data_IF_836630466909
#
_entry.id   IF_836630466909
#
_cell.length_a   1.000
_cell.length_b   1.000
_cell.length_c   1.000
_cell.angle_alpha   90.00
_cell.angle_beta   90.00
_cell.angle_gamma   90.00
#
_symmetry.space_group_name_H-M   'P 1'
#
loop_
_entity.id
_entity.type
_entity.pdbx_description
1 polymer ?
#
# COMPACT_ATOMS: atom_id res chain seq x y z
N UNK A 1 -16.57 38.08 36.43
CA UNK A 1 -16.02 36.52 36.15
C UNK A 1 -14.82 35.99 35.17
N UNK A 2 -13.82 36.02 35.52
CA UNK A 2 -12.94 35.67 34.23
C UNK A 2 -13.36 34.18 33.98
N UNK A 3 -13.73 34.03 32.94
CA UNK A 3 -14.39 32.31 32.49
C UNK A 3 -12.79 31.31 32.84
N UNK A 4 -13.42 30.45 33.52
CA UNK A 4 -12.71 29.25 34.53
C UNK A 4 -12.00 28.41 32.54
N UNK A 5 -11.11 28.61 31.75
CA UNK A 5 -10.53 27.78 31.11
C UNK A 5 -10.60 27.00 31.45
N UNK A 6 -11.73 25.57 30.03
CA UNK A 6 -11.86 23.89 30.60
C UNK A 6 -10.22 23.46 30.56
N UNK A 7 -9.89 22.88 31.78
CA UNK A 7 -8.95 21.98 31.92
C UNK A 7 -8.73 21.14 30.31
N UNK A 8 -7.92 20.84 29.96
CA UNK A 8 -7.88 19.79 28.76
C UNK A 8 -8.02 18.47 29.09
N UNK A 9 -9.20 17.70 28.55
CA UNK A 9 -9.67 16.71 28.81
C UNK A 9 -8.82 15.88 29.31
N UNK A 10 -8.58 15.01 30.19
CA UNK A 10 -7.24 14.30 30.19
C UNK A 10 -7.45 13.04 29.18
N UNK A 11 -6.55 12.66 28.21
CA UNK A 11 -6.54 11.60 26.35
C UNK A 11 -6.35 10.01 27.85
N UNK A 12 -7.51 9.78 28.40
CA UNK A 12 -7.66 8.20 28.65
C UNK A 12 -7.08 7.35 27.95
N UNK A 13 -6.40 6.11 28.90
CA UNK A 13 -5.22 5.30 28.25
C UNK A 13 -6.21 4.72 27.21
N UNK A 14 -5.59 4.33 26.17
CA UNK A 14 -6.39 3.25 24.67
C UNK A 14 -6.95 2.04 25.26
N UNK A 15 -5.77 1.70 26.00
CA UNK A 15 -5.84 -0.10 26.33
C UNK A 15 -7.14 -0.06 27.74
N UNK A 16 -8.03 -0.88 27.25
CA UNK A 16 -8.69 -1.39 28.05
C UNK A 16 -8.93 -2.90 28.91
N UNK A 17 -8.15 -3.37 28.48
CA UNK A 17 -8.00 -4.49 29.17
C UNK A 17 -6.54 -5.51 28.79
N UNK A 18 -5.84 -5.91 29.50
CA UNK A 18 -4.74 -7.05 28.95
C UNK A 18 -4.06 -7.86 30.01
N UNK A 19 -4.13 -8.60 29.40
CA UNK A 19 -3.26 -10.49 30.08
C UNK A 19 -1.87 -10.08 29.48
N UNK A 20 -1.18 -10.26 30.90
CA UNK A 20 0.39 -11.23 29.90
C UNK A 20 0.47 -12.31 29.41
N UNK A 21 1.73 -12.67 28.67
CA UNK A 21 2.33 -14.20 28.72
C UNK A 21 1.82 -14.88 29.38
N UNK A 22 1.58 -16.09 29.23
CA UNK A 22 1.21 -17.02 30.51
C UNK A 22 0.91 -18.74 29.75
N UNK A 23 2.58 -19.65 29.95
CA UNK A 23 2.52 -20.61 29.24
C UNK A 23 3.02 -20.50 27.61
N UNK A 24 1.80 -21.21 26.57
CA UNK A 24 1.41 -20.66 25.26
C UNK A 24 0.24 -19.85 24.80
N UNK A 25 0.00 -18.64 26.21
CA UNK A 25 -0.66 -17.92 25.04
C UNK A 25 0.50 -16.67 25.16
N UNK A 26 0.37 -15.78 24.53
CA UNK A 26 1.08 -15.10 24.08
C UNK A 26 0.23 -13.66 24.43
N UNK A 27 1.47 -12.42 25.46
CA UNK A 27 0.37 -11.34 25.75
C UNK A 27 -0.71 -10.82 24.79
N UNK A 28 -1.71 -10.24 25.54
CA UNK A 28 -3.11 -10.00 24.68
C UNK A 28 -2.97 -8.77 25.39
N UNK A 29 -3.62 -7.56 24.47
CA UNK A 29 -4.25 -6.20 25.09
C UNK A 29 -4.97 -5.87 24.06
N UNK A 30 -6.11 -5.09 25.07
CA UNK A 30 -7.52 -5.13 24.04
C UNK A 30 -7.82 -3.05 24.11
N UNK A 31 -7.46 -2.73 22.82
CA UNK A 31 -7.87 -1.03 22.79
C UNK A 31 -9.07 -0.89 22.49
N UNK A 32 -9.01 0.43 22.77
CA UNK A 32 -10.45 1.26 22.18
C UNK A 32 -9.95 1.76 20.76
N UNK A 33 -10.94 1.38 19.63
CA UNK A 33 -10.69 1.95 18.23
C UNK A 33 -11.85 2.81 17.86
N UNK A 34 -12.16 3.98 18.47
CA UNK A 34 -13.40 3.80 18.09
C UNK A 34 -14.38 3.91 18.74
N UNK A 35 -15.86 4.52 17.98
CA UNK A 35 -17.04 4.43 19.22
C UNK A 35 -17.83 2.80 19.04
N UNK A 36 -17.58 2.17 18.06
CA UNK A 36 -18.14 0.68 17.79
C UNK A 36 -16.94 -0.13 17.45
N UNK A 37 -15.62 0.17 18.03
CA UNK A 37 -14.62 -1.05 18.05
C UNK A 37 -13.67 -0.96 18.46
N UNK A 38 -13.46 -2.53 18.82
CA UNK A 38 -11.88 -2.99 19.48
C UNK A 38 -10.95 -3.57 18.80
N UNK A 39 -9.46 -2.75 18.74
CA UNK A 39 -8.44 -3.79 18.46
C UNK A 39 -8.08 -4.53 19.39
N UNK A 40 -8.10 -6.04 19.52
CA UNK A 40 -7.32 -6.95 19.97
C UNK A 40 -5.95 -7.49 19.42
N UNK A 41 -4.96 -7.36 20.60
CA UNK A 41 -3.31 -7.27 19.45
C UNK A 41 -2.58 -8.28 20.23
N UNK A 42 -2.17 -9.10 19.32
CA UNK A 42 -1.21 -10.00 20.69
C UNK A 42 0.44 -9.86 20.49
N UNK A 43 0.92 -10.20 21.55
CA UNK A 43 2.60 -10.54 21.23
C UNK A 43 3.16 -8.90 21.58
N UNK A 44 4.69 -8.95 21.09
CA UNK A 44 5.29 -7.66 20.83
C UNK A 44 5.26 -7.80 19.57
N UNK A 45 5.44 -6.08 18.83
CA UNK A 45 5.38 -6.09 17.47
C UNK A 45 6.45 -6.81 16.50
N UNK A 46 6.42 -8.04 16.41
CA UNK A 46 7.33 -8.57 15.61
C UNK A 46 6.37 -9.33 14.72
N UNK A 47 6.97 -9.83 13.63
CA UNK A 47 6.57 -10.86 12.77
C UNK A 47 6.80 -12.48 13.00
N UNK A 48 4.89 -12.76 13.76
CA UNK A 48 5.49 -14.27 14.46
C UNK A 48 4.25 -14.99 13.61
N UNK A 49 4.30 -16.03 12.73
CA UNK A 49 3.10 -16.41 12.08
C UNK A 49 2.06 -17.11 13.70
N UNK A 50 2.65 -17.61 14.58
CA UNK A 50 1.56 -17.82 15.86
C UNK A 50 0.63 -17.12 16.23
N UNK A 51 0.86 -15.97 16.33
CA UNK A 51 0.04 -14.75 16.34
C UNK A 51 -1.01 -14.69 15.84
N UNK A 52 -0.91 -14.81 14.33
CA UNK A 52 -2.05 -14.74 13.67
C UNK A 52 -2.52 -16.25 13.31
N UNK A 53 -2.22 -17.40 13.76
CA UNK A 53 -2.71 -18.85 14.05
C UNK A 53 -3.80 -18.59 15.03
N UNK A 54 -3.43 -18.16 15.99
CA UNK A 54 -4.37 -17.61 17.40
C UNK A 54 -5.32 -16.90 17.47
N UNK A 55 -4.84 -15.82 16.08
CA UNK A 55 -6.29 -14.92 15.79
C UNK A 55 -7.36 -15.89 14.76
N UNK A 56 -6.64 -16.41 14.07
CA UNK A 56 -7.72 -17.87 13.29
C UNK A 56 -8.35 -18.90 14.52
N UNK A 57 -7.84 -19.58 15.27
CA UNK A 57 -8.16 -19.60 16.36
C UNK A 57 -9.63 -19.02 17.20
N UNK A 58 -9.35 -17.71 17.70
CA UNK A 58 -10.16 -17.09 18.16
C UNK A 58 -11.59 -16.39 17.18
N UNK A 59 -10.94 -16.37 16.16
CA UNK A 59 -12.19 -16.16 15.14
C UNK A 59 -13.00 -16.80 14.76
N UNK A 60 -12.10 -18.39 14.65
CA UNK A 60 -13.44 -19.95 15.15
C UNK A 60 -14.18 -20.27 15.56
N UNK A 61 -13.65 -19.78 16.96
CA UNK A 61 -14.35 -19.79 18.37
C UNK A 61 -15.51 -18.94 18.75
N UNK A 62 -15.41 -17.52 18.24
CA UNK A 62 -16.33 -16.67 17.62
C UNK A 62 -17.13 -16.48 16.54
N UNK A 63 -16.59 -17.64 15.90
CA UNK A 63 -17.99 -17.97 14.77
C UNK A 63 -18.88 -18.98 15.16
N UNK A 64 -18.04 -20.07 16.01
CA UNK A 64 -18.81 -21.24 16.91
C UNK A 64 -20.03 -20.63 17.79
N UNK A 65 -19.46 -19.50 18.52
CA UNK A 65 -20.48 -19.58 19.59
C UNK A 65 -20.23 -17.72 19.24
N UNK A 66 -21.29 -17.17 18.37
CA UNK A 66 -21.52 -15.77 18.36
C UNK A 66 -21.84 -14.84 19.47
N UNK A 67 -20.84 -13.76 19.60
CA UNK A 67 -21.48 -12.71 20.73
C UNK A 67 -22.42 -12.18 20.21
N UNK A 68 -24.01 -11.85 20.76
CA UNK A 68 -24.74 -10.58 20.49
C UNK A 68 -24.14 -9.40 20.31
N UNK A 69 -24.36 -9.10 19.23
CA UNK A 69 -23.89 -7.80 19.06
C UNK A 69 -22.55 -7.41 18.52
N UNK A 70 -21.68 -8.31 17.96
CA UNK A 70 -20.70 -8.43 17.25
C UNK A 70 -20.71 -8.40 16.07
N UNK A 71 -20.28 -7.24 14.99
CA UNK A 71 -20.96 -7.27 13.55
C UNK A 71 -20.44 -7.39 13.01
N UNK A 72 -18.40 -7.51 12.79
CA UNK A 72 -17.25 -7.89 11.82
C UNK A 72 -16.17 -8.10 12.67
N UNK A 73 -15.33 -9.42 12.36
CA UNK A 73 -14.38 -9.11 12.80
C UNK A 73 -12.90 -9.22 11.19
N UNK A 74 -12.25 -8.60 11.58
CA UNK A 74 -11.54 -8.31 10.73
C UNK A 74 -10.32 -8.50 11.15
N UNK A 75 -9.17 -9.70 10.40
CA UNK A 75 -7.71 -10.01 10.73
C UNK A 75 -7.26 -9.07 10.28
N UNK A 76 -5.93 -8.78 11.15
CA UNK A 76 -4.48 -8.44 10.48
C UNK A 76 -3.73 -9.37 10.61
N UNK A 77 -2.41 -9.09 10.43
CA UNK A 77 -1.15 -9.89 11.15
C UNK A 77 -1.05 -10.25 12.21
N UNK A 78 -0.95 -9.42 13.32
CA UNK A 78 -0.84 -10.11 14.56
C UNK A 78 -2.16 -9.39 15.80
N UNK A 79 -3.16 -8.46 14.69
CA UNK A 79 -4.51 -7.76 15.43
C UNK A 79 -5.38 -8.43 14.91
N UNK A 80 -6.74 -8.29 15.57
CA UNK A 80 -8.19 -8.69 15.29
C UNK A 80 -9.15 -7.43 15.79
N UNK A 81 -9.35 -6.47 14.34
CA UNK A 81 -10.38 -5.41 15.12
C UNK A 81 -11.73 -6.26 15.01
N UNK A 82 -12.29 -6.08 15.95
CA UNK A 82 -13.83 -6.34 15.93
C UNK A 82 -14.45 -5.38 16.51
N UNK A 83 -15.80 -4.94 15.15
CA UNK A 83 -16.54 -4.01 15.31
C UNK A 83 -17.73 -4.72 16.06
N UNK A 84 -18.48 -3.79 16.88
CA UNK A 84 -19.46 -4.47 17.61
C UNK A 84 -20.88 -3.17 17.45
N UNK A 85 -21.67 -3.77 17.85
CA UNK A 85 -23.47 -2.21 18.30
C UNK A 85 -23.10 -1.94 20.15
N UNK A 86 -22.61 -1.01 19.80
CA UNK A 86 -22.78 -0.64 21.81
C UNK A 86 -23.84 -0.81 22.72
N UNK A 87 -24.90 -0.62 21.11
CA UNK A 87 -26.73 -0.57 22.21
C UNK A 87 -27.07 -1.81 22.13
N UNK A 88 -26.11 -2.79 21.47
CA UNK A 88 -26.69 -3.91 21.98
C UNK A 88 -25.64 -4.93 23.03
N UNK A 89 -24.58 -4.72 23.03
CA UNK A 89 -23.50 -4.94 24.09
C UNK A 89 -22.09 -3.61 24.02
N UNK A 90 -21.92 -3.72 25.65
CA UNK A 90 -21.15 -2.53 25.98
C UNK A 90 -20.17 -3.08 25.89
N UNK A 91 -19.02 -2.27 25.68
CA UNK A 91 -17.42 -2.65 25.88
C UNK A 91 -16.86 -3.29 26.69
N UNK A 92 -17.32 -3.60 28.37
CA UNK A 92 -16.68 -4.04 29.17
C UNK A 92 -17.48 -5.49 29.05
N UNK A 93 -18.49 -5.70 29.11
CA UNK A 93 -19.27 -6.97 28.94
C UNK A 93 -18.72 -8.02 27.39
N UNK A 94 -18.48 -7.22 26.07
CA UNK A 94 -18.00 -8.08 25.34
C UNK A 94 -16.12 -7.74 25.77
N UNK A 95 -15.40 -7.36 26.14
CA UNK A 95 -13.67 -7.80 27.06
C UNK A 95 -14.00 -8.88 27.82
N UNK A 96 -14.76 -9.35 28.77
CA UNK A 96 -15.65 -10.32 29.47
C UNK A 96 -15.21 -11.53 28.67
N UNK A 97 -16.43 -11.28 27.45
CA UNK A 97 -16.89 -12.35 26.97
C UNK A 97 -15.19 -13.19 26.23
N UNK A 98 -14.72 -11.86 25.35
CA UNK A 98 -13.30 -12.26 24.61
C UNK A 98 -12.65 -12.90 26.08
N UNK A 99 -11.99 -12.46 27.14
CA UNK A 99 -11.07 -13.11 27.83
C UNK A 99 -11.25 -14.10 28.32
N UNK A 100 -12.53 -15.11 28.26
CA UNK A 100 -13.13 -15.99 28.74
C UNK A 100 -12.86 -17.05 27.68
N UNK A 101 -13.49 -16.53 26.65
CA UNK A 101 -12.98 -17.35 24.62
C UNK A 101 -11.55 -17.47 24.92
N UNK A 102 -10.08 -16.50 25.06
CA UNK A 102 -9.29 -16.38 25.15
C UNK A 102 -8.48 -17.38 25.93
N UNK A 103 -8.92 -17.63 27.49
CA UNK A 103 -8.41 -18.90 28.39
C UNK A 103 -9.01 -20.03 27.87
N UNK A 104 -9.70 -20.49 27.14
CA UNK A 104 -10.52 -22.09 26.52
C UNK A 104 -9.59 -21.86 24.87
N UNK A 105 -9.07 -21.40 24.95
CA UNK A 105 -8.61 -21.46 23.18
C UNK A 105 -7.32 -22.25 23.16
N UNK A 106 -7.13 -23.35 22.13
CA UNK A 106 -6.17 -24.10 21.74
C UNK A 106 -4.65 -23.55 21.52
N UNK A 107 -4.10 -24.69 21.89
CA UNK A 107 -2.41 -24.17 21.51
C UNK A 107 -1.81 -24.32 20.02
N UNK A 108 -1.87 -23.34 19.42
CA UNK A 108 -1.32 -23.15 18.00
C UNK A 108 -0.24 -24.01 17.54
N UNK A 109 0.38 -24.89 18.68
CA UNK A 109 1.87 -25.26 18.44
C UNK A 109 1.45 -26.70 17.45
N UNK A 110 0.07 -27.12 17.84
CA UNK A 110 -0.30 -28.45 16.49
C UNK A 110 -1.45 -28.19 15.51
N UNK A 111 -1.54 -26.73 15.74
CA UNK A 111 -2.70 -26.45 14.52
C UNK A 111 -2.27 -26.37 13.08
N UNK A 112 -3.59 -27.06 12.43
CA UNK A 112 -3.39 -27.26 10.95
C UNK A 112 -4.56 -26.55 10.39
N UNK A 113 -4.09 -25.72 9.38
CA UNK A 113 -5.20 -25.16 8.19
C UNK A 113 -5.11 -25.33 6.98
N UNK A 114 -5.98 -25.33 6.67
CA UNK A 114 -6.20 -25.91 4.68
C UNK A 114 -5.62 -24.77 4.34
N UNK A 115 -4.63 -24.78 3.44
CA UNK A 115 -3.78 -23.55 2.39
C UNK A 115 -4.40 -23.96 0.97
N UNK A 116 -4.68 -22.96 0.13
CA UNK A 116 -4.76 -23.09 -1.32
C UNK A 116 -3.28 -22.58 -1.90
N UNK A 117 -2.39 -23.21 -2.48
CA UNK A 117 -1.48 -22.40 -3.47
C UNK A 117 -1.89 -21.94 -4.73
N UNK A 118 -1.80 -20.96 -4.83
CA UNK A 118 -2.23 -20.27 -6.12
C UNK A 118 -1.22 -19.59 -7.02
N UNK A 119 -1.18 -20.63 -8.04
CA UNK A 119 0.00 -20.26 -8.89
C UNK A 119 -0.27 -18.80 -9.62
N UNK A 120 0.38 -17.92 -9.63
CA UNK A 120 0.32 -16.36 -10.71
C UNK A 120 1.28 -16.12 -11.01
N UNK A 121 1.16 -15.74 -12.94
CA UNK A 121 1.64 -15.25 -13.35
C UNK A 121 2.56 -14.01 -13.24
N UNK A 122 3.93 -13.47 -13.41
CA UNK A 122 3.82 -12.33 -12.76
C UNK A 122 5.01 -11.66 -13.93
N UNK A 123 5.23 -10.70 -14.75
CA UNK A 123 5.96 -9.64 -15.52
C UNK A 123 6.27 -8.92 -14.55
N UNK A 124 7.97 -9.09 -14.02
CA UNK A 124 8.95 -8.13 -13.19
C UNK A 124 9.11 -6.68 -13.64
N UNK A 125 8.99 -6.18 -13.30
CA UNK A 125 9.39 -4.07 -13.61
C UNK A 125 8.79 -4.29 -14.66
N UNK A 126 7.48 -4.67 -15.30
CA UNK A 126 6.32 -4.12 -16.40
C UNK A 126 6.12 -2.64 -16.11
N UNK A 127 5.96 -2.30 -17.63
CA UNK A 127 5.60 -0.76 -17.70
C UNK A 127 5.04 0.26 -17.10
N UNK A 128 3.91 -0.57 -16.56
CA UNK A 128 2.88 -0.05 -15.31
C UNK A 128 3.17 0.02 -14.02
N UNK A 129 4.18 -0.96 -14.07
CA UNK A 129 4.21 -1.05 -12.76
C UNK A 129 5.58 0.20 -12.56
N UNK A 130 6.52 0.22 -13.65
CA UNK A 130 7.60 1.43 -13.61
C UNK A 130 6.90 2.91 -14.02
N UNK A 131 5.96 3.00 -14.49
CA UNK A 131 5.58 4.17 -14.73
C UNK A 131 4.29 4.54 -13.73
N UNK A 132 4.23 4.07 -12.56
CA UNK A 132 3.60 4.30 -11.24
C UNK A 132 4.78 5.11 -9.97
N UNK A 133 6.35 4.50 -10.59
CA UNK A 133 7.22 4.59 -9.76
C UNK A 133 7.25 6.57 -10.09
N UNK A 134 7.76 6.31 -11.90
CA UNK A 134 7.65 7.80 -12.79
C UNK A 134 6.97 9.02 -12.14
N UNK A 135 5.42 8.76 -11.89
CA UNK A 135 4.61 9.11 -11.80
C UNK A 135 4.57 9.86 -10.95
N UNK A 136 4.51 8.72 -9.92
CA UNK A 136 5.24 9.64 -7.79
C UNK A 136 6.49 10.23 -8.03
N UNK A 137 7.35 10.33 -8.74
CA UNK A 137 9.02 11.14 -8.66
C UNK A 137 8.42 12.48 -9.57
N UNK A 138 7.38 12.73 -10.59
CA UNK A 138 7.08 13.66 -11.49
C UNK A 138 5.89 14.32 -10.48
N UNK A 139 5.29 14.04 -10.13
CA UNK A 139 4.09 14.62 -8.61
C UNK A 139 4.38 14.84 -7.39
N UNK A 140 4.51 13.75 -6.65
CA UNK A 140 4.95 13.81 -4.98
C UNK A 140 5.97 13.84 -4.77
N UNK A 141 7.14 13.37 -4.91
CA UNK A 141 8.47 13.03 -4.70
C UNK A 141 9.40 12.59 -5.00
N UNK A 142 10.27 13.89 -5.79
CA UNK A 142 10.98 13.52 -7.00
C UNK A 142 12.49 12.90 -6.64
N UNK A 143 12.63 12.80 -5.21
CA UNK A 143 13.85 12.25 -4.95
C UNK A 143 13.46 11.84 -3.63
N UNK A 144 13.86 10.54 -3.77
CA UNK A 144 14.34 9.66 -2.09
C UNK A 144 14.90 8.28 -1.80
N UNK A 145 15.41 8.12 -1.23
CA UNK A 145 16.18 6.81 -1.11
C UNK A 145 15.51 5.61 -1.48
N UNK A 146 14.35 4.91 -1.93
CA UNK A 146 13.50 4.32 -3.40
C UNK A 146 13.73 4.71 -4.61
N UNK A 147 13.58 5.53 -4.81
CA UNK A 147 13.82 5.91 -6.12
C UNK A 147 14.99 6.52 -6.83
N UNK A 148 15.49 6.35 -7.77
CA UNK A 148 14.38 6.41 -9.29
C UNK A 148 14.11 4.74 -9.26
N UNK A 149 14.25 4.30 -8.58
CA UNK A 149 13.91 2.30 -8.63
C UNK A 149 13.72 1.44 -7.63
N UNK A 150 12.67 1.32 -7.34
CA UNK A 150 12.35 0.32 -5.81
C UNK A 150 12.73 -1.01 -5.96
N UNK A 151 13.31 -1.73 -7.14
CA UNK A 151 13.78 -2.95 -6.80
C UNK A 151 15.36 -2.68 -6.89
N UNK A 152 15.77 -2.11 -7.38
CA UNK A 152 17.38 -1.18 -7.01
C UNK A 152 17.45 -1.03 -5.62
N UNK A 153 16.39 -0.16 -4.93
CA UNK A 153 16.27 -0.01 -3.29
C UNK A 153 16.44 -1.01 -2.44
N UNK A 154 15.21 -2.12 -2.84
CA UNK A 154 15.48 -3.24 -2.14
C UNK A 154 16.83 -4.31 -2.32
N UNK A 155 17.32 -4.07 -3.43
CA UNK A 155 18.68 -4.67 -3.54
C UNK A 155 19.98 -4.01 -2.05
N UNK A 156 20.02 -3.04 -2.51
CA UNK A 156 21.06 -2.51 -1.32
C UNK A 156 20.39 -2.36 0.01
N UNK A 157 19.44 -2.45 0.47
CA UNK A 157 18.77 -2.27 1.78
C UNK A 157 18.98 -3.65 2.25
N UNK A 158 19.05 -4.76 1.61
CA UNK A 158 19.19 -6.32 2.06
C UNK A 158 20.41 -6.72 1.54
N UNK A 159 21.55 -6.16 0.84
CA UNK A 159 22.69 -6.49 1.15
C UNK A 159 22.67 -7.73 -0.23
N UNK A 160 22.06 -7.53 -1.15
CA UNK A 160 22.16 -7.92 -2.25
C UNK A 160 23.23 -7.71 -3.54
N UNK A 161 23.50 -8.84 -4.10
CA UNK A 161 24.65 -8.47 -5.27
C UNK A 161 24.26 -8.32 -6.37
N UNK A 162 22.66 -8.18 -6.99
CA UNK A 162 22.13 -8.02 -7.85
C UNK A 162 20.80 -8.08 -7.59
N UNK A 163 20.26 -7.25 -8.78
CA UNK A 163 18.92 -6.97 -8.93
C UNK A 163 18.20 -8.14 -9.44
N UNK A 164 18.73 -9.07 -10.39
CA UNK A 164 18.77 -11.10 -10.48
C UNK A 164 18.38 -11.79 -8.90
N UNK A 165 19.12 -11.33 -8.12
CA UNK A 165 18.99 -11.72 -6.95
C UNK A 165 17.64 -11.31 -5.92
N UNK A 166 16.93 -10.30 -6.40
CA UNK A 166 15.52 -9.28 -5.66
C UNK A 166 14.43 -10.53 -6.76
N UNK A 167 14.82 -10.52 -8.03
CA UNK A 167 14.22 -11.16 -8.82
C UNK A 167 13.74 -12.67 -8.12
N UNK A 168 15.36 -13.52 -8.14
CA UNK A 168 15.08 -15.07 -7.66
C UNK A 168 14.09 -14.94 -6.48
N UNK A 169 14.90 -14.25 -5.46
CA UNK A 169 13.66 -14.33 -4.66
C UNK A 169 12.15 -14.12 -4.69
N UNK A 170 11.59 -12.93 -4.85
CA UNK A 170 10.05 -12.48 -5.38
C UNK A 170 9.75 -13.72 -6.13
N UNK A 171 10.39 -14.74 -6.90
CA UNK A 171 9.93 -16.07 -7.64
C UNK A 171 10.00 -17.36 -6.81
N UNK A 172 10.83 -17.41 -6.16
CA UNK A 172 11.19 -18.51 -4.73
C UNK A 172 10.36 -18.98 -3.91
N UNK A 173 9.70 -17.29 -3.30
CA UNK A 173 9.00 -17.51 -2.29
C UNK A 173 7.29 -18.05 -2.46
N UNK A 174 7.05 -18.40 -1.29
CA UNK A 174 5.88 -18.83 -0.91
C UNK A 174 5.64 -18.12 -0.11
N UNK A 175 4.49 -16.87 -0.20
CA UNK A 175 3.64 -16.06 0.26
C UNK A 175 2.52 -16.19 0.72
N UNK A 176 2.60 -16.68 2.21
CA UNK A 176 1.17 -16.77 2.80
C UNK A 176 0.72 -15.42 3.50
N UNK A 177 -0.49 -15.51 2.85
CA UNK A 177 -1.60 -14.71 3.10
C UNK A 177 -2.32 -14.41 4.81
N UNK A 178 -1.95 -13.61 5.16
CA UNK A 178 -1.88 -12.80 6.94
C UNK A 178 -3.39 -12.48 6.81
N UNK A 179 -3.83 -11.73 5.56
CA UNK A 179 -5.12 -10.74 5.65
C UNK A 179 -5.52 -9.90 4.40
N UNK A 180 -6.35 -9.62 4.02
CA UNK A 180 -6.99 -8.85 2.98
C UNK A 180 -7.36 -7.89 3.25
N UNK A 181 -7.43 -6.94 1.94
CA UNK A 181 -7.91 -5.26 2.09
C UNK A 181 -6.04 -4.66 2.36
N UNK A 182 -5.12 -5.03 1.96
CA UNK A 182 -3.99 -4.07 1.93
C UNK A 182 -3.58 -4.06 0.45
N UNK A 183 -4.37 -2.59 -0.02
CA UNK A 183 -5.36 -2.18 0.47
C UNK A 183 -6.35 -2.53 -0.78
N UNK A 184 -7.66 -2.50 -0.28
CA UNK A 184 -8.64 -2.48 -0.63
C UNK A 184 -9.20 -3.65 -1.88
N UNK A 185 -10.44 -4.00 -1.69
CA UNK A 185 -10.58 -5.59 -2.68
C UNK A 185 -10.03 -6.47 -2.91
N UNK A 186 -9.99 -7.15 -1.70
CA UNK A 186 -8.92 -8.22 -1.61
C UNK A 186 -7.51 -8.47 -1.49
N UNK A 187 -7.06 -7.46 -1.67
CA UNK A 187 -5.48 -6.90 -1.70
C UNK A 187 -5.03 -7.73 -0.30
N UNK A 188 -4.36 -8.60 -0.89
CA UNK A 188 -3.63 -9.68 0.19
C UNK A 188 -2.36 -8.93 0.95
N UNK A 189 -2.33 -9.26 2.05
CA UNK A 189 -1.12 -8.88 2.88
C UNK A 189 -0.50 -10.29 3.35
N UNK A 190 0.57 -10.45 2.81
CA UNK A 190 0.66 -11.92 2.76
C UNK A 190 2.41 -11.87 3.04
N UNK A 191 2.69 -12.81 3.30
CA UNK A 191 4.70 -12.74 3.84
C UNK A 191 5.25 -14.33 3.46
N UNK A 192 6.55 -14.20 3.12
CA UNK A 192 7.56 -15.45 2.88
C UNK A 192 7.25 -16.44 4.07
N UNK A 193 6.82 -17.29 3.47
CA UNK A 193 6.70 -18.58 4.44
C UNK A 193 8.43 -19.16 5.60
N UNK A 194 9.77 -18.86 4.24
CA UNK A 194 10.71 -18.97 4.59
C UNK A 194 11.48 -17.66 4.77
N UNK A 195 12.06 -17.36 6.22
CA UNK A 195 12.45 -16.23 7.04
C UNK A 195 13.54 -15.70 5.87
N UNK A 196 14.55 -16.72 5.03
CA UNK A 196 15.42 -16.02 3.84
C UNK A 196 14.76 -15.29 2.72
N UNK A 197 13.25 -15.59 1.97
CA UNK A 197 12.99 -14.30 1.07
C UNK A 197 11.94 -13.56 1.67
N UNK A 198 11.87 -13.03 3.06
CA UNK A 198 11.66 -11.97 3.40
C UNK A 198 12.57 -10.45 3.46
N UNK A 199 12.55 -10.16 1.95
CA UNK A 199 12.84 -8.74 1.70
C UNK A 199 12.71 -7.54 2.08
N UNK A 200 12.97 -6.91 3.30
CA UNK A 200 12.96 -5.85 4.30
C UNK A 200 13.31 -5.07 3.49
N UNK A 201 12.28 -3.73 3.55
CA UNK A 201 12.26 -2.28 3.17
C UNK A 201 11.17 -1.43 3.44
N UNK A 202 11.37 0.02 3.06
CA UNK A 202 10.29 0.81 3.40
C UNK A 202 9.37 0.90 3.07
N UNK A 203 8.01 1.37 3.76
CA UNK A 203 7.12 1.89 2.98
C UNK A 203 7.27 3.43 2.32
N UNK A 204 6.59 3.91 1.15
CA UNK A 204 6.59 5.13 0.92
C UNK A 204 6.26 6.24 1.62
N UNK A 205 7.15 7.55 1.48
CA UNK A 205 6.98 8.17 3.05
C UNK A 205 6.56 10.01 1.70
N UNK A 206 5.96 10.63 1.51
CA UNK A 206 4.11 9.97 1.35
C UNK A 206 3.75 8.91 0.84
N UNK A 207 3.11 8.61 0.50
CA UNK A 207 2.18 7.03 0.49
C UNK A 207 1.95 7.78 -1.43
N UNK A 208 2.01 6.80 -2.54
CA UNK A 208 1.52 7.16 -3.77
C UNK A 208 0.38 7.73 -3.38
N UNK A 209 0.08 8.18 -4.61
CA UNK A 209 -1.71 8.39 -4.69
C UNK A 209 -2.49 7.44 -5.84
N UNK A 210 -1.41 6.93 -6.74
CA UNK A 210 -1.62 5.99 -7.75
C UNK A 210 -0.91 4.68 -7.87
N UNK A 211 -1.17 3.60 -8.51
CA UNK A 211 -0.49 2.21 -8.43
C UNK A 211 -1.65 1.65 -9.44
N UNK A 212 -1.03 1.07 -10.34
CA UNK A 212 -2.23 0.16 -11.60
C UNK A 212 -2.22 -0.75 -10.92
N UNK A 213 -3.43 -1.24 -10.92
CA UNK A 213 -4.09 -2.82 -10.30
C UNK A 213 -3.39 -4.06 -10.99
N UNK A 214 -3.51 -4.69 -10.29
CA UNK A 214 -2.41 -5.83 -10.33
C UNK A 214 -0.87 -5.86 -9.77
N UNK A 215 -0.66 -5.06 -9.91
CA UNK A 215 0.99 -4.55 -9.23
C UNK A 215 1.24 -5.39 -8.17
N UNK A 216 2.37 -6.03 -8.13
CA UNK A 216 2.82 -6.79 -7.04
C UNK A 216 4.12 -5.77 -6.01
N UNK A 217 3.60 -5.56 -4.53
CA UNK A 217 4.39 -4.76 -3.97
C UNK A 217 5.65 -5.20 -3.36
N UNK A 218 5.81 -4.59 -2.28
CA UNK A 218 6.80 -5.19 -0.92
C UNK A 218 6.91 -4.07 0.04
N UNK A 219 6.53 -4.29 0.80
CA UNK A 219 6.73 -3.25 2.23
C UNK A 219 6.50 -3.53 3.52
N UNK A 220 8.01 -2.91 4.20
CA UNK A 220 8.60 -4.31 5.47
C UNK A 220 8.56 -4.87 5.04
N UNK A 221 8.53 -6.27 5.37
CA UNK A 221 8.85 -7.87 4.90
C UNK A 221 7.21 -8.42 4.08
N UNK A 222 6.12 -7.73 4.10
CA UNK A 222 4.95 -8.39 3.66
C UNK A 222 5.02 -8.04 2.45
N UNK A 223 4.18 -8.67 1.62
CA UNK A 223 3.48 -8.51 0.08
C UNK A 223 2.24 -8.42 -0.09
N UNK A 224 2.10 -7.38 -1.20
CA UNK A 224 0.60 -7.35 -1.81
C UNK A 224 0.67 -7.18 -2.87
N UNK A 225 -0.72 -7.37 -3.22
CA UNK A 225 -1.49 -7.14 -4.78
C UNK A 225 -1.98 -6.61 -4.91
N UNK A 226 -1.97 -5.40 -5.61
CA UNK A 226 -3.37 -4.27 -5.68
C UNK A 226 -4.06 -4.51 -6.55
N UNK A 227 -5.42 -4.77 -5.57
CA UNK A 227 -6.76 -5.12 -6.26
C UNK A 227 -7.48 -4.35 -7.19
N UNK A 228 -7.27 -2.90 -7.29
CA UNK A 228 -7.63 -2.22 -7.91
C UNK A 228 -6.44 -1.16 -8.40
N UNK A 229 -6.70 -0.28 -9.34
CA UNK A 229 -6.37 1.26 -9.26
C UNK A 229 -6.36 1.96 -8.14
N UNK A 230 -5.04 2.50 -7.28
CA UNK A 230 -5.33 2.65 -6.02
C UNK A 230 -3.88 3.27 -5.21
N UNK A 231 -4.26 4.27 -4.66
CA UNK A 231 -3.15 4.84 -3.59
C UNK A 231 -2.23 3.08 -3.30
N UNK A 232 -1.02 4.02 -3.09
CA UNK A 232 -0.63 2.32 -2.45
C UNK A 232 1.39 3.03 -1.47
N UNK A 233 1.55 2.46 -1.15
CA UNK A 233 2.96 2.88 0.33
C UNK A 233 4.23 1.19 -0.62
N UNK A 234 3.75 0.26 -0.91
CA UNK A 234 4.86 -0.30 -1.17
C UNK A 234 5.67 -0.16 -1.79
N UNK A 235 6.66 -0.82 -2.46
CA UNK A 235 7.67 -0.86 -2.80
C UNK A 235 7.39 -1.98 -4.03
N UNK A 236 7.36 -1.23 -5.19
CA UNK A 236 6.86 -1.90 -6.07
C UNK A 236 8.05 -2.63 -7.50
N UNK A 237 7.36 -3.94 -7.76
CA UNK A 237 8.56 -5.32 -8.17
C UNK A 237 7.77 -5.98 -9.31
N UNK A 238 6.43 -5.67 -9.54
CA UNK A 238 5.87 -6.08 -10.82
C UNK A 238 4.84 -6.20 -11.27
N UNK A 239 3.88 -7.00 -11.76
CA UNK A 239 2.30 -6.59 -12.29
C UNK A 239 1.96 -8.15 -12.47
N UNK A 240 0.80 -8.92 -12.18
CA UNK A 240 -0.05 -9.91 -12.06
C UNK A 240 -1.28 -10.23 -12.65
N UNK A 241 -2.30 -10.92 -12.42
CA UNK A 241 -3.59 -10.68 -12.85
C UNK A 241 -4.63 -10.47 -12.08
N UNK A 242 -5.77 -9.86 -11.98
CA UNK A 242 -6.44 -8.99 -11.42
C UNK A 242 -7.17 -10.22 -10.29
N UNK A 243 -6.84 -9.96 -8.97
CA UNK A 243 -7.27 -10.50 -8.15
C UNK A 243 -8.81 -10.48 -7.71
N UNK A 244 -9.35 -9.17 -8.33
CA UNK A 244 -11.22 -9.10 -7.94
C UNK A 244 -11.64 -9.32 -8.81
N UNK A 245 -12.50 -9.66 -8.75
CA UNK A 245 -13.70 -9.54 -10.38
C UNK A 245 -14.83 -9.50 -10.17
N UNK A 246 -15.54 -8.29 -10.05
CA UNK A 246 -15.89 -7.69 -9.50
C UNK A 246 -17.86 -8.10 -10.20
N UNK A 247 -17.35 -8.90 -11.58
CA UNK A 247 -18.62 -9.53 -12.53
C UNK A 247 -18.63 -10.73 -12.40
N UNK A 248 -18.02 -11.57 -11.70
CA UNK A 248 -17.84 -12.80 -11.34
C UNK A 248 -17.53 -14.10 -13.16
N UNK A 249 -17.26 -13.15 -13.64
CA UNK A 249 -16.86 -14.18 -15.39
C UNK A 249 -16.18 -15.62 -15.32
N UNK A 250 -15.09 -15.21 -14.61
CA UNK A 250 -14.13 -16.24 -14.48
C UNK A 250 -14.32 -17.32 -13.18
N UNK A 251 -14.63 -18.49 -13.71
CA UNK A 251 -15.12 -19.66 -12.44
C UNK A 251 -14.16 -19.93 -11.51
N UNK A 252 -13.00 -19.39 -11.66
CA UNK A 252 -12.13 -19.78 -10.69
C UNK A 252 -12.47 -18.76 -9.32
N UNK A 253 -13.02 -17.84 -9.83
CA UNK A 253 -14.00 -16.79 -8.36
C UNK A 253 -14.89 -17.71 -7.76
N UNK A 254 -14.73 -18.62 -7.35
CA UNK A 254 -15.73 -19.43 -5.80
C UNK A 254 -16.41 -18.96 -5.28
N UNK A 255 -17.49 -19.58 -5.11
CA UNK A 255 -18.82 -19.04 -3.76
C UNK A 255 -19.13 -17.57 -4.04
N UNK A 256 -19.81 -17.22 -5.22
CA UNK A 256 -20.25 -15.92 -5.88
C UNK A 256 -19.26 -14.46 -5.39
N UNK A 257 -18.04 -15.25 -4.46
CA UNK A 257 -17.40 -13.96 -4.09
C UNK A 257 -16.44 -13.45 -5.15
N UNK A 258 -16.02 -12.00 -5.08
CA UNK A 258 -15.23 -11.36 -6.06
C UNK A 258 -13.79 -11.17 -5.70
N UNK A 259 -13.46 -11.62 -4.58
CA UNK A 259 -12.13 -12.12 -4.35
C UNK A 259 -11.51 -13.81 -4.43
N UNK A 260 -10.11 -13.70 -5.55
CA UNK A 260 -9.60 -15.02 -5.64
C UNK A 260 -9.04 -15.55 -4.76
N UNK A 261 -8.21 -14.64 -3.06
CA UNK A 261 -7.39 -14.97 -2.20
C UNK A 261 -8.28 -14.72 -0.89
N UNK A 262 -7.88 -16.12 -0.34
CA UNK A 262 -8.07 -16.04 0.88
C UNK A 262 -7.40 -16.02 2.01
N UNK A 263 -7.78 -16.25 3.69
CA UNK A 263 -6.77 -16.55 4.53
C UNK A 263 -6.04 -17.37 4.31
N UNK A 264 -4.72 -17.59 4.63
CA UNK A 264 -3.65 -19.05 4.91
C UNK A 264 -3.64 -19.46 3.41
N UNK A 265 -4.35 -18.77 2.07
CA UNK A 265 -3.40 -19.32 1.16
C UNK A 265 -1.78 -18.77 0.99
N UNK A 266 -1.74 -19.61 -0.23
CA UNK A 266 0.06 -19.45 -0.67
C UNK A 266 0.29 -18.56 -2.06
N UNK A 267 0.68 -17.43 -1.79
CA UNK A 267 0.62 -17.36 -3.62
C UNK A 267 2.43 -17.42 -4.26
N UNK A 268 2.62 -18.43 -4.95
CA UNK A 268 3.71 -18.57 -5.88
C UNK A 268 3.74 -17.75 -6.98
N UNK A 269 4.55 -16.66 -7.40
CA UNK A 269 4.51 -16.11 -8.69
C UNK A 269 5.51 -16.95 -9.47
N UNK A 270 5.22 -17.26 -10.81
CA UNK A 270 6.35 -17.84 -11.84
C UNK A 270 6.66 -16.97 -12.99
N UNK A 271 7.59 -16.48 -13.88
CA UNK A 271 8.03 -16.21 -14.71
C UNK A 271 7.08 -15.45 -15.75
N UNK A 272 6.49 -14.28 -16.04
CA UNK A 272 6.40 -14.31 -17.95
C UNK A 272 6.59 -13.18 -18.23
N UNK A 273 6.91 -12.75 -19.72
CA UNK A 273 7.14 -11.73 -20.29
C UNK A 273 5.66 -10.58 -20.05
N UNK A 274 6.30 -8.80 -19.98
CA UNK A 274 5.25 -8.42 -19.97
C UNK A 274 3.94 -8.40 -21.24
N UNK A 275 4.25 -9.13 -22.72
CA UNK A 275 3.44 -9.43 -23.31
C UNK A 275 2.67 -10.83 -23.39
N UNK A 276 3.13 -11.26 -22.89
CA UNK A 276 2.50 -12.53 -22.44
C UNK A 276 1.20 -12.69 -21.10
N UNK A 277 1.80 -11.37 -20.05
CA UNK A 277 1.15 -11.08 -18.91
C UNK A 277 -0.18 -10.11 -19.33
N UNK A 278 0.14 -9.44 -20.53
CA UNK A 278 -1.07 -9.10 -21.07
C UNK A 278 -2.65 -9.69 -21.87
N UNK A 279 -1.97 -10.85 -22.57
CA UNK A 279 -2.60 -11.33 -22.85
C UNK A 279 -3.52 -12.25 -21.88
N UNK A 280 -2.89 -12.84 -20.51
CA UNK A 280 -3.25 -13.74 -19.52
C UNK A 280 -4.14 -12.91 -18.88
N UNK A 281 -4.22 -11.80 -18.79
CA UNK A 281 -4.64 -10.75 -18.27
C UNK A 281 -6.16 -10.16 -18.77
N UNK A 282 -6.56 -10.31 -20.36
CA UNK A 282 -7.74 -10.44 -20.65
C UNK A 282 -8.16 -11.99 -20.60
N UNK A 283 -7.75 -12.43 -21.18
CA UNK A 283 -8.16 -13.68 -21.07
C UNK A 283 -8.70 -14.03 -19.72
N UNK A 284 -7.90 -14.33 -18.69
CA UNK A 284 -8.58 -14.09 -16.88
C UNK A 284 -10.01 -13.50 -16.90
N UNK A 285 -9.74 -11.92 -17.37
CA UNK A 285 -11.04 -10.95 -17.06
C UNK A 285 -12.28 -11.60 -17.89
N UNK A 286 -12.13 -12.26 -18.85
CA UNK A 286 -13.14 -13.52 -19.51
C UNK A 286 -13.29 -14.63 -18.67
N UNK A 287 -12.74 -15.19 -18.16
CA UNK A 287 -13.00 -16.36 -17.80
C UNK A 287 -12.34 -17.41 -18.91
N UNK A 288 -11.92 -16.90 -20.29
CA UNK A 288 -10.73 -17.76 -21.04
C UNK A 288 -9.86 -18.32 -20.26
N UNK A 289 -9.07 -18.14 -19.05
CA UNK A 289 -8.08 -18.55 -18.49
C UNK A 289 -8.17 -18.81 -17.04
N UNK A 290 -7.40 -19.62 -16.97
CA UNK A 290 -7.52 -20.52 -15.40
C UNK A 290 -6.32 -20.07 -14.77
N UNK A 291 -6.37 -20.19 -13.70
CA UNK A 291 -4.66 -20.57 -12.92
C UNK A 291 -4.62 -21.72 -11.77
N UNK A 292 -3.68 -22.12 -11.55
CA UNK A 292 -3.15 -23.84 -11.19
C UNK A 292 -3.46 -23.23 -9.40
N UNK A 293 -4.26 -23.95 -8.96
CA UNK A 293 -4.31 -24.07 -7.50
C UNK A 293 -4.45 -25.16 -7.17
N UNK A 294 -3.54 -25.71 -5.70
CA UNK A 294 -3.42 -26.53 -5.06
C UNK A 294 -3.95 -26.84 -3.76
N UNK A 295 -4.59 -27.84 -3.43
CA UNK A 295 -5.05 -28.11 -1.96
C UNK A 295 -3.87 -29.19 -1.31
N UNK A 296 -3.41 -28.06 -0.29
CA UNK A 296 -2.11 -28.31 1.10
C UNK A 296 -2.67 -28.22 2.40
N UNK A 297 -2.18 -28.49 2.75
CA UNK A 297 -2.34 -28.30 4.64
C UNK A 297 -1.24 -27.57 4.90
N UNK A 298 -1.23 -26.00 5.62
CA UNK A 298 -0.17 -25.47 6.32
C UNK A 298 -0.17 -26.21 8.24
N UNK A 299 1.09 -26.58 7.90
CA UNK A 299 0.81 -27.83 9.65
C UNK A 299 1.83 -26.86 9.79
N UNK A 300 1.87 -25.85 10.98
CA UNK A 300 2.45 -25.43 11.85
C UNK A 300 3.56 -25.50 13.00
N UNK A 301 3.77 -27.01 13.38
CA UNK A 301 4.63 -27.68 13.84
C UNK A 301 5.85 -28.40 12.94
N UNK A 302 5.19 -28.06 11.57
CA UNK A 302 6.38 -28.77 10.59
C UNK A 302 7.45 -28.07 10.17
N UNK A 303 6.42 -26.31 10.56
CA UNK A 303 7.27 -25.40 9.81
C UNK A 303 8.19 -24.63 10.86
N UNK A 304 7.32 -25.09 12.00
CA UNK A 304 8.78 -24.81 13.36
C UNK A 304 9.87 -25.98 13.23
N UNK A 305 10.01 -27.36 12.84
CA UNK A 305 10.73 -28.02 12.79
C UNK A 305 11.47 -27.35 11.58
N UNK A 306 11.19 -26.88 10.22
CA UNK A 306 11.93 -26.19 9.16
C UNK A 306 12.16 -24.98 9.43
N UNK A 307 12.12 -23.81 10.62
CA UNK A 307 12.48 -22.95 10.85
C UNK A 307 13.99 -23.45 11.88
N UNK A 308 13.99 -24.58 12.97
CA UNK A 308 14.87 -25.07 13.87
C UNK A 308 15.80 -26.15 12.75
N UNK A 309 15.66 -26.10 12.19
CA UNK A 309 16.69 -27.45 10.86
C UNK A 309 17.28 -25.96 10.35
N UNK A 310 17.04 -24.84 9.79
CA UNK A 310 17.57 -24.25 8.69
C UNK A 310 17.98 -22.80 9.45
N UNK A 311 18.02 -23.05 11.22
CA UNK A 311 18.06 -21.84 11.79
C UNK A 311 19.64 -20.62 11.66
N UNK A 312 20.44 -21.94 11.00
CA UNK A 312 22.04 -21.13 11.10
C UNK A 312 22.05 -20.53 9.88
N UNK A 313 21.20 -20.85 8.37
CA UNK A 313 20.52 -20.21 7.04
C UNK A 313 20.15 -19.03 7.17
N UNK A 314 18.89 -19.31 7.94
CA UNK A 314 18.04 -18.22 8.67
C UNK A 314 19.28 -16.58 9.05
N UNK A 315 20.23 -17.28 10.39
CA UNK A 315 20.52 -16.06 11.10
C UNK A 315 21.68 -15.56 10.04
N UNK A 316 22.24 -16.45 9.59
CA UNK A 316 23.53 -15.82 8.19
C UNK A 316 22.78 -15.00 7.35
N UNK A 317 21.71 -15.06 6.77
CA UNK A 317 20.78 -14.39 6.11
C UNK A 317 20.39 -12.75 6.22
N UNK A 318 19.75 -13.24 7.89
CA UNK A 318 19.11 -11.92 8.63
C UNK A 318 20.51 -10.87 8.88
N UNK A 319 21.88 -11.76 9.32
CA UNK A 319 22.62 -10.74 9.40
C UNK A 319 23.11 -9.70 8.66
N UNK A 320 23.58 -10.25 7.32
CA UNK A 320 23.55 -9.60 6.12
C UNK A 320 22.62 -8.67 5.82
N UNK A 321 21.59 -9.23 5.98
CA UNK A 321 20.66 -7.88 5.82
C UNK A 321 20.26 -7.00 6.74
N UNK A 322 20.44 -7.51 8.09
CA UNK A 322 20.58 -5.90 9.47
C UNK A 322 21.58 -5.20 8.77
N UNK A 323 22.81 -5.55 8.44
CA UNK A 323 24.04 -5.28 8.43
C UNK A 323 23.75 -3.64 7.34
N UNK A 324 23.39 -4.35 6.16
CA UNK A 324 22.74 -3.83 4.95
C UNK A 324 21.77 -2.55 5.34
N UNK A 325 20.80 -3.14 5.45
CA UNK A 325 19.68 -1.98 6.59
C UNK A 325 20.03 -0.70 7.35
N UNK A 326 21.47 -1.55 8.12
CA UNK A 326 22.14 -0.64 9.17
C UNK A 326 22.46 0.74 8.42
N UNK A 327 23.44 0.26 7.59
CA UNK A 327 24.25 1.18 6.62
C UNK A 327 23.56 2.11 5.94
N UNK A 328 22.49 1.41 4.95
CA UNK A 328 21.33 2.08 4.21
C UNK A 328 20.50 3.03 4.98
N UNK A 329 20.08 2.96 6.14
CA UNK A 329 19.75 4.14 7.13
C UNK A 329 20.18 5.03 7.61
N UNK A 330 21.37 4.62 7.81
CA UNK A 330 22.51 5.81 7.98
C UNK A 330 23.07 6.66 7.21
N UNK A 331 23.09 6.62 5.71
CA UNK A 331 23.14 7.01 4.25
C UNK A 331 22.19 7.96 4.46
N UNK A 332 21.05 8.00 4.66
CA UNK A 332 19.64 8.21 4.38
C UNK A 332 19.40 9.80 5.55
N UNK A 333 20.03 9.09 6.75
CA UNK A 333 19.77 9.93 7.44
C UNK A 333 21.14 11.41 7.54
N UNK A 334 21.95 10.84 6.96
CA UNK A 334 23.47 12.11 6.47
C UNK A 334 22.65 13.01 5.30
N UNK A 335 21.90 12.34 3.89
CA UNK A 335 21.32 13.21 3.42
C UNK A 335 20.31 13.86 3.36
N UNK A 336 19.46 13.61 4.00
CA UNK A 336 18.16 14.27 4.52
C UNK A 336 18.71 15.70 5.33
N UNK A 337 19.54 15.15 6.28
CA UNK A 337 20.16 16.64 7.64
C UNK A 337 21.18 17.72 6.11
N UNK A 338 21.59 16.88 5.12
CA UNK A 338 22.37 17.93 3.71
C UNK A 338 21.47 18.15 2.70
N UNK A 339 19.79 17.39 2.60
CA UNK A 339 19.23 18.28 1.57
C UNK A 339 18.36 19.47 2.79
N UNK A 340 18.52 19.22 4.16
CA UNK A 340 17.61 20.42 4.95
C UNK A 340 18.78 21.72 5.42
N UNK A 341 19.84 21.00 4.87
CA UNK A 341 20.75 22.84 5.13
C UNK A 341 20.45 23.01 3.43
N UNK A 342 20.73 22.44 2.82
CA UNK A 342 20.86 23.17 0.88
C UNK A 342 19.37 23.94 0.73
N UNK A 343 18.18 23.59 1.46
CA UNK A 343 17.16 24.13 1.15
C UNK A 343 16.52 25.53 1.48
N UNK A 344 17.34 26.51 1.69
CA UNK A 344 17.21 27.80 1.84
C UNK A 344 17.03 28.28 0.51
N UNK A 345 16.21 28.33 -0.10
CA UNK A 345 16.63 28.61 -1.36
C UNK A 345 15.17 29.95 -1.99
N UNK A 346 15.50 30.70 -2.91
CA UNK A 346 14.79 32.01 -2.53
C UNK A 346 13.41 32.29 -2.98
N UNK A 347 12.84 33.67 -2.48
CA UNK A 347 11.60 34.41 -2.65
C UNK A 347 11.40 34.44 -4.15
N UNK A 348 10.21 34.70 -5.02
CA UNK A 348 9.77 34.49 -5.93
C UNK A 348 9.99 35.70 -6.96
N UNK A 349 10.92 35.81 -8.05
CA UNK A 349 10.35 36.71 -8.82
C UNK A 349 9.20 37.75 -9.24
N UNK A 350 9.59 38.91 -9.50
CA UNK A 350 8.38 39.94 -9.48
C UNK A 350 7.47 39.87 -10.30
N UNK A 351 6.12 39.66 -10.19
CA UNK A 351 5.27 39.41 -11.10
C UNK A 351 5.35 40.56 -12.56
N UNK A 352 5.86 39.95 -13.66
CA UNK A 352 5.85 40.81 -15.02
C UNK A 352 4.43 41.27 -15.51
N UNK A 353 4.21 42.28 -15.57
CA UNK A 353 2.51 42.78 -16.21
C UNK A 353 2.30 42.36 -17.43
N UNK A 354 1.03 41.64 -17.94
CA UNK A 354 0.23 41.38 -18.71
C UNK A 354 0.68 42.68 -20.16
N UNK A 355 1.01 42.34 -21.08
CA UNK A 355 0.46 43.02 -22.15
C UNK A 355 -0.54 43.09 -23.11
N UNK A 356 -1.16 44.47 -23.49
CA UNK A 356 -2.28 43.81 -24.52
C UNK A 356 -2.70 42.85 -24.99
N UNK A 357 -3.62 42.40 -24.88
CA UNK A 357 -3.92 40.86 -25.82
C UNK A 357 -3.60 39.71 -24.95
N UNK A 358 -2.95 39.42 -23.96
CA UNK A 358 -2.34 38.90 -23.21
C UNK A 358 -3.45 38.83 -22.16
N UNK A 359 -3.64 36.75 -21.91
CA UNK A 359 -4.54 36.67 -20.66
C UNK A 359 -3.47 36.08 -20.26
N UNK A 360 -3.91 35.89 -18.77
CA UNK A 360 -3.38 34.99 -17.90
C UNK A 360 -4.39 33.80 -17.61
N UNK A 361 -4.04 32.06 -17.82
CA UNK A 361 -4.31 31.19 -16.85
C UNK A 361 -3.93 30.70 -15.89
N UNK A 362 -5.21 30.77 -14.57
CA UNK A 362 -4.28 30.42 -13.38
C UNK A 362 -4.91 29.34 -12.82
N UNK A 363 -4.53 28.52 -11.93
CA UNK A 363 -5.16 27.33 -11.21
C UNK A 363 -6.33 28.13 -10.50
N UNK A 364 -7.02 26.37 -10.98
CA UNK A 364 -8.72 26.96 -9.97
C UNK A 364 -8.50 26.41 -8.80
N UNK A 365 -7.82 25.48 -8.41
CA UNK A 365 -7.27 24.92 -7.11
C UNK A 365 -5.85 24.86 -6.72
N UNK A 366 -5.51 24.06 -5.23
CA UNK A 366 -4.52 23.71 -4.52
C UNK A 366 -3.93 22.56 -5.43
N UNK A 367 -2.73 22.59 -5.75
CA UNK A 367 -2.14 20.99 -5.97
C UNK A 367 -0.57 20.99 -6.55
N UNK A 368 0.08 20.05 -6.99
CA UNK A 368 1.07 20.10 -7.65
C UNK A 368 0.89 19.97 -9.30
N UNK A 369 1.84 20.61 -9.82
CA UNK A 369 2.21 20.70 -11.35
C UNK A 369 2.52 19.62 -11.67
N UNK A 370 1.32 18.17 -12.59
CA UNK A 370 2.28 17.36 -13.32
C UNK A 370 2.57 17.05 -14.79
N UNK A 371 2.00 17.75 -15.23
CA UNK A 371 2.53 18.11 -17.29
C UNK A 371 2.49 19.35 -17.56
N UNK A 372 2.98 19.57 -18.27
CA UNK A 372 2.73 21.00 -19.56
C UNK A 372 3.07 20.22 -20.67
N UNK A 373 2.04 19.82 -21.17
CA UNK A 373 1.95 18.94 -22.59
C UNK A 373 2.05 20.56 -23.67
N UNK A 374 2.24 21.66 -23.31
CA UNK A 374 2.42 22.51 -24.44
C UNK A 374 3.75 23.40 -24.34
N UNK A 375 4.08 24.08 -25.12
CA UNK A 375 5.47 25.10 -25.26
C UNK A 375 5.49 26.21 -25.75
N UNK A 376 5.91 27.07 -25.14
CA UNK A 376 6.38 28.64 -25.74
C UNK A 376 6.36 28.89 -27.17
N UNK A 377 5.49 29.41 -27.78
CA UNK A 377 5.43 29.91 -28.79
C UNK A 377 4.51 28.79 -30.15
N UNK A 378 3.58 27.95 -29.22
CA UNK A 378 2.55 27.03 -29.69
C UNK A 378 0.78 27.32 -29.94
N UNK A 379 0.55 27.49 -30.79
CA UNK A 379 -0.96 27.58 -30.87
C UNK A 379 -1.41 26.68 -30.16
N UNK A 380 -2.60 27.07 -29.78
CA UNK A 380 -3.68 25.75 -28.61
C UNK A 380 -4.75 26.32 -29.07
N UNK A 381 -6.25 25.30 -29.35
CA UNK A 381 -7.44 25.96 -29.69
C UNK A 381 -7.81 26.16 -28.02
N UNK A 382 -9.26 26.41 -28.26
CA UNK A 382 -10.47 26.82 -26.59
C UNK A 382 -10.54 25.56 -26.61
N UNK A 383 -10.41 24.88 -25.06
CA UNK A 383 -10.63 23.73 -24.68
C UNK A 383 -9.25 22.91 -24.84
N UNK A 384 -8.16 23.42 -25.49
CA UNK A 384 -6.95 22.12 -25.36
C UNK A 384 -6.45 22.21 -24.14
N UNK A 385 -5.54 21.09 -23.19
CA UNK A 385 -5.22 20.62 -22.37
C UNK A 385 -3.58 21.89 -22.31
N UNK A 386 -3.81 22.65 -21.23
CA UNK A 386 -2.25 23.82 -21.04
C UNK A 386 -1.31 23.24 -19.87
N UNK A 387 -2.23 22.53 -18.80
CA UNK A 387 -1.23 22.24 -17.48
C UNK A 387 -2.35 21.00 -17.10
N UNK A 388 -1.47 19.99 -16.38
CA UNK A 388 -1.84 19.12 -15.82
C UNK A 388 -1.96 19.06 -14.33
N UNK A 389 -2.95 19.35 -13.36
CA UNK A 389 -2.60 19.51 -11.95
C UNK A 389 -2.87 18.04 -10.96
N UNK A 390 -2.00 17.60 -10.34
CA UNK A 390 -2.53 16.75 -9.50
C UNK A 390 -3.54 17.60 -8.22
N UNK A 391 -4.32 17.40 -8.14
CA UNK A 391 -4.95 17.60 -6.93
C UNK A 391 -5.94 16.44 -6.21
N UNK A 392 -6.31 16.14 -4.83
CA UNK A 392 -7.21 15.25 -4.23
C UNK A 392 -6.76 14.10 -5.07
N UNK A 393 -5.62 13.41 -5.22
CA UNK A 393 -5.39 12.01 -5.35
C UNK A 393 -6.13 12.15 -6.94
N UNK A 394 -6.35 13.28 -7.84
CA UNK A 394 -6.81 13.06 -9.35
C UNK A 394 -5.87 14.17 -10.50
N UNK A 395 -5.84 13.99 -11.27
CA UNK A 395 -5.33 14.49 -12.64
C UNK A 395 -6.62 15.42 -13.18
N UNK A 396 -6.50 16.89 -13.17
CA UNK A 396 -6.68 18.01 -13.61
C UNK A 396 -6.78 18.47 -14.41
N UNK A 397 -6.85 18.83 -15.69
CA UNK A 397 -6.86 19.27 -16.82
C UNK A 397 -7.31 21.14 -16.58
N UNK A 398 -5.89 21.92 -16.83
CA UNK A 398 -6.63 22.99 -16.73
C UNK A 398 -6.30 23.54 -18.35
N UNK A 399 -7.39 23.85 -18.56
CA UNK A 399 -7.49 24.41 -20.49
C UNK A 399 -7.38 25.36 -20.95
N UNK A 400 -7.31 25.80 -22.20
CA UNK A 400 -7.44 27.00 -22.93
C UNK A 400 -8.67 27.27 -22.68
N UNK A 401 -9.10 29.13 -22.09
CA UNK A 401 -10.02 29.37 -22.36
C UNK A 401 -10.41 30.18 -23.72
N UNK A 402 -9.60 30.48 -24.50
CA UNK A 402 -9.74 30.61 -25.64
C UNK A 402 -8.65 29.89 -26.14
N UNK A 403 -8.60 30.36 -27.79
CA UNK A 403 -7.80 29.93 -29.16
C UNK A 403 -6.68 30.98 -29.12
N UNK A 404 -5.48 30.54 -29.23
CA UNK A 404 -3.93 31.85 -28.78
C UNK A 404 -2.54 31.00 -28.96
N UNK A 405 -1.67 31.86 -28.94
CA UNK A 405 -0.80 31.34 -28.78
C UNK A 405 0.30 31.92 -27.36
N UNK A 406 0.85 30.50 -27.04
CA UNK A 406 1.65 29.96 -25.59
C UNK A 406 2.69 31.44 -25.28
N UNK A 407 2.43 32.38 -24.73
CA UNK A 407 3.75 33.33 -24.37
C UNK A 407 4.62 33.40 -23.43
N UNK A 408 3.75 32.76 -22.05
CA UNK A 408 5.03 32.53 -20.97
C UNK A 408 4.55 30.93 -20.67
N UNK A 409 5.13 30.30 -19.78
CA UNK A 409 5.16 29.43 -18.76
C UNK A 409 5.39 29.70 -17.64
N UNK A 410 4.92 29.89 -16.55
CA UNK A 410 4.94 30.05 -15.36
C UNK A 410 5.05 29.15 -14.27
N UNK A 411 4.67 28.35 -14.37
CA UNK A 411 4.84 27.14 -13.22
C UNK A 411 5.50 25.72 -13.83
N UNK A 412 5.90 25.18 -12.92
CA UNK A 412 7.12 23.62 -13.40
C UNK A 412 6.51 22.26 -12.72
N UNK A 413 6.77 21.13 -13.88
CA UNK A 413 6.49 20.31 -12.83
C UNK A 413 6.85 19.43 -11.90
N UNK A 414 6.38 19.31 -10.46
CA UNK A 414 6.48 18.73 -8.83
C UNK A 414 6.62 19.67 -8.05
N UNK A 415 6.00 21.54 -8.81
CA UNK A 415 6.06 22.20 -7.79
C UNK A 415 4.62 22.32 -7.45
N UNK A 416 4.45 22.86 -5.92
CA UNK A 416 3.05 23.10 -5.68
C UNK A 416 2.47 24.21 -5.70
N UNK A 417 1.16 24.56 -6.06
CA UNK A 417 -0.02 25.16 -6.95
C UNK A 417 -0.88 26.14 -5.97
N UNK A 418 -1.40 27.13 -5.49
CA UNK A 418 -2.08 27.39 -4.85
C UNK A 418 -3.56 28.07 -5.99
N UNK A 419 -4.76 27.65 -5.24
CA UNK A 419 -5.95 28.25 -6.31
C UNK A 419 -5.37 30.10 -6.34
N UNK A 420 -5.32 30.63 -7.62
CA UNK A 420 -5.47 31.93 -8.50
C UNK A 420 -3.68 32.27 -8.93
N UNK A 421 -2.38 30.67 -8.63
CA UNK A 421 -1.42 30.91 -8.69
C UNK A 421 -1.12 30.88 -10.51
N UNK A 422 -0.24 32.43 -11.09
CA UNK A 422 -0.27 32.18 -12.67
C UNK A 422 0.27 30.49 -12.99
N UNK A 423 0.00 30.23 -14.24
CA UNK A 423 0.64 29.42 -14.97
C UNK A 423 0.82 29.43 -16.16
N UNK A 424 -0.10 29.63 -17.55
CA UNK A 424 0.51 29.95 -18.27
C UNK A 424 -0.36 31.59 -18.96
N UNK A 425 0.86 31.89 -19.91
CA UNK A 425 0.20 33.92 -20.45
C UNK A 425 -0.19 33.53 -21.60
N UNK A 426 -1.53 33.39 -22.59
CA UNK A 426 -1.62 33.43 -23.53
C UNK A 426 -1.72 34.91 -24.34
N UNK A 427 -1.25 35.07 -25.39
CA UNK A 427 -1.65 35.89 -26.49
C UNK A 427 -2.93 35.31 -27.61
N UNK A 428 -4.26 35.75 -26.86
CA UNK A 428 -5.27 35.55 -27.74
C UNK A 428 -5.65 35.97 -29.33
N UNK A 429 -5.46 35.25 -29.77
CA UNK A 429 -6.18 35.54 -31.74
C UNK A 429 -7.15 36.35 -31.59
N UNK A 430 -6.84 37.46 -32.11
CA UNK A 430 -8.19 38.65 -32.42
C UNK A 430 -8.97 38.06 -32.37
N UNK A 431 -10.59 37.95 -31.91
CA UNK A 431 -11.90 37.46 -31.58
C UNK A 431 -12.49 38.86 -33.17
N UNK A 432 -12.63 37.56 -34.09
CA UNK A 432 -13.47 37.78 -35.25
C UNK A 432 -14.90 38.27 -34.52
N UNK A 433 -15.34 39.70 -34.48
CA UNK A 433 -16.79 39.88 -34.16
C UNK A 433 -17.77 39.34 -34.59
N UNK A 434 -18.11 38.42 -34.14
CA UNK A 434 -19.55 37.66 -34.58
C UNK A 434 -20.37 39.15 -35.24
N UNK A 435 -20.76 39.44 -36.17
CA UNK A 435 -21.91 40.09 -36.01
C UNK A 435 -23.05 39.53 -36.25
#
# INVERSE_FOLDING_TARGET
>A
QPAQAAAPAAVAEPIVAALPAQGARPAVSYRQAGDGYLLLEYGDNVLDLALRMRIHLLMGALDADPIAGVLELSPGVRSLQIRYDSRVILQGALIERLLRIEAGLADVATLKVPTRVVHLPMAFEDSATLGAVQRYQETVRASAPWLPNNVDFIQRINGLASRKQVRDIVFDASYLIMGLGDVYLGAPCAVPIDPRHRLLTSKYNPARTYTAEGTVGIGGVYMCIYGMDSPGGYQLVGRTLPIWNKFLKNPVFQDGKPWLLRFFDQVRFYPVTEAELDVLREDFREGRATVRIEEEVFDFAAHQRFLDEEADSIAAFQTRQKSAFDAEVALWKSEDAAVEQAAAAPEPEAEAALREGESLVSADMCGNIWKIPVQVGQSVSAGDTLVVVEAMKMELSVIAPASGTVVAIRCMPGKPVNAGDPLIVLAEDATCPVA
#
